data_IF_493674273214
#
_entry.id   IF_493674273214
#
_cell.length_a   1.000
_cell.length_b   1.000
_cell.length_c   1.000
_cell.angle_alpha   90.00
_cell.angle_beta   90.00
_cell.angle_gamma   90.00
#
_symmetry.space_group_name_H-M   'P 1'
#
loop_
_entity.id
_entity.type
_entity.pdbx_description
1 polymer ?
#
# COMPACT_ATOMS: atom_id res chain seq x y z
N UNK A 1 2.13 -26.43 19.68
CA UNK A 1 3.57 -26.04 19.30
C UNK A 1 3.94 -26.21 17.84
N UNK A 2 4.12 -25.16 17.18
CA UNK A 2 4.20 -24.91 16.14
C UNK A 2 5.73 -23.69 15.91
N UNK A 3 6.39 -24.44 16.42
CA UNK A 3 8.25 -23.64 16.65
C UNK A 3 8.37 -23.24 15.40
N UNK A 4 7.77 -22.39 14.25
CA UNK A 4 8.53 -21.80 12.87
C UNK A 4 9.34 -20.87 13.49
N UNK A 5 10.54 -20.70 14.17
CA UNK A 5 11.16 -19.58 14.02
C UNK A 5 11.27 -18.32 12.15
N UNK A 6 10.48 -17.73 12.50
CA UNK A 6 10.90 -17.11 10.95
C UNK A 6 11.93 -16.09 11.32
N UNK A 7 13.26 -16.28 10.40
CA UNK A 7 13.93 -15.37 10.29
C UNK A 7 13.63 -13.79 9.91
N UNK A 8 14.08 -13.23 10.60
CA UNK A 8 13.33 -11.43 10.85
C UNK A 8 14.08 -10.90 9.65
N UNK A 9 15.43 -11.51 9.12
CA UNK A 9 15.97 -10.53 8.43
C UNK A 9 16.55 -10.71 6.77
N UNK A 10 15.06 -10.87 6.31
CA UNK A 10 15.18 -9.84 4.93
C UNK A 10 14.41 -9.44 4.22
N UNK A 11 13.02 -9.75 5.18
CA UNK A 11 12.00 -9.26 4.42
C UNK A 11 11.62 -7.34 4.06
N UNK A 12 12.30 -6.53 5.25
CA UNK A 12 12.55 -5.44 5.69
C UNK A 12 13.16 -4.71 4.63
N UNK A 13 13.78 -5.27 3.68
CA UNK A 13 14.36 -4.30 2.87
C UNK A 13 13.30 -4.22 1.02
N UNK A 14 12.82 -5.46 1.44
CA UNK A 14 11.56 -5.32 0.19
C UNK A 14 10.55 -4.59 0.06
N UNK A 15 9.51 -4.27 1.53
CA UNK A 15 8.48 -4.01 1.96
C UNK A 15 8.93 -2.12 1.77
N UNK A 16 10.55 -1.70 2.48
CA UNK A 16 10.89 -0.47 2.64
C UNK A 16 10.64 0.19 1.23
N UNK A 17 10.79 -0.92 -0.02
CA UNK A 17 10.79 -0.58 -1.09
C UNK A 17 9.50 0.33 -1.89
N UNK A 18 8.44 -1.03 -1.56
CA UNK A 18 6.77 -0.91 -2.08
C UNK A 18 6.75 0.26 -1.64
N UNK A 19 6.78 1.02 -0.10
CA UNK A 19 5.72 1.79 1.29
C UNK A 19 6.71 3.04 0.59
N UNK A 20 7.54 3.16 -0.34
CA UNK A 20 8.46 4.41 -0.64
C UNK A 20 9.00 5.18 0.39
N UNK A 21 9.17 4.71 1.45
CA UNK A 21 9.97 5.20 2.53
C UNK A 21 11.22 5.44 2.35
N UNK A 22 12.16 5.42 1.36
CA UNK A 22 13.08 5.92 1.56
C UNK A 22 12.94 7.28 0.62
N UNK A 23 12.23 8.20 0.65
CA UNK A 23 11.72 8.88 -0.29
C UNK A 23 11.96 10.53 0.96
N UNK A 24 11.64 10.31 2.41
CA UNK A 24 11.04 10.95 3.40
C UNK A 24 12.68 11.56 4.12
N UNK A 25 13.11 12.86 3.97
CA UNK A 25 13.91 13.46 4.57
C UNK A 25 14.09 13.94 5.63
N UNK A 26 13.64 12.63 6.85
CA UNK A 26 13.07 13.14 7.94
C UNK A 26 14.98 13.16 9.14
N UNK A 27 14.23 14.33 9.62
CA UNK A 27 15.51 14.83 11.00
C UNK A 27 14.25 13.84 11.59
N UNK A 28 15.31 13.56 13.38
CA UNK A 28 14.65 13.29 14.08
C UNK A 28 15.12 13.70 15.33
N UNK A 29 14.46 14.06 16.23
CA UNK A 29 14.72 14.24 17.96
C UNK A 29 15.48 13.25 18.52
N UNK A 30 16.44 13.30 19.28
CA UNK A 30 17.11 12.09 20.40
C UNK A 30 17.23 12.55 21.58
N UNK A 31 16.55 11.51 22.70
CA UNK A 31 16.53 11.58 24.11
C UNK A 31 18.47 11.66 24.15
N UNK A 32 18.46 12.02 25.85
CA UNK A 32 19.97 11.40 26.51
C UNK A 32 20.72 10.17 26.47
N UNK A 33 19.47 9.20 26.08
CA UNK A 33 19.56 7.77 25.78
C UNK A 33 20.20 7.50 24.50
N UNK A 34 20.07 8.25 23.72
CA UNK A 34 20.17 8.29 22.10
C UNK A 34 19.11 7.76 21.51
N UNK A 35 17.79 7.23 21.97
CA UNK A 35 16.39 6.74 21.83
C UNK A 35 15.69 8.52 20.92
N UNK A 36 15.13 7.71 19.36
CA UNK A 36 14.64 9.13 19.07
C UNK A 36 13.00 9.03 19.38
N UNK A 37 13.10 10.31 19.97
CA UNK A 37 11.16 10.38 20.67
C UNK A 37 10.30 10.89 19.57
N UNK A 38 11.09 11.68 18.65
CA UNK A 38 10.59 12.56 17.31
C UNK A 38 10.91 12.68 16.60
N UNK A 39 10.21 13.00 15.18
CA UNK A 39 10.14 13.46 14.15
C UNK A 39 10.07 14.40 13.39
N UNK A 40 10.94 15.23 12.71
CA UNK A 40 10.43 15.99 12.15
C UNK A 40 10.03 15.95 10.72
N UNK A 41 9.24 16.22 9.69
CA UNK A 41 9.07 15.91 8.03
C UNK A 41 8.27 17.38 7.87
N UNK A 42 9.08 17.35 6.64
CA UNK A 42 8.32 18.35 5.75
C UNK A 42 7.22 18.69 5.35
N UNK A 43 6.14 19.34 5.16
CA UNK A 43 4.93 19.08 5.21
C UNK A 43 4.24 18.25 4.22
N UNK A 44 4.77 18.30 2.94
CA UNK A 44 4.10 17.67 1.37
C UNK A 44 4.56 15.98 2.05
N UNK A 45 5.68 15.76 3.11
CA UNK A 45 5.89 14.43 2.91
C UNK A 45 4.88 13.76 4.15
N UNK A 46 4.30 14.61 5.08
CA UNK A 46 3.36 14.51 6.07
C UNK A 46 2.02 14.06 5.00
N UNK A 47 1.93 15.10 4.69
CA UNK A 47 0.63 14.83 3.78
C UNK A 47 0.32 13.26 2.85
N UNK A 48 1.60 13.26 2.05
CA UNK A 48 1.53 11.98 1.15
C UNK A 48 1.36 10.79 2.14
N UNK A 49 2.36 11.15 3.50
CA UNK A 49 2.31 9.33 4.44
C UNK A 49 0.76 9.41 4.87
N UNK A 50 -0.27 10.80 5.41
CA UNK A 50 -1.67 10.22 5.35
C UNK A 50 -2.62 9.84 4.68
N UNK A 51 -2.18 10.16 3.49
CA UNK A 51 -2.63 9.41 1.84
C UNK A 51 -2.78 8.54 1.69
N UNK A 52 -1.42 8.01 1.90
CA UNK A 52 -1.24 6.81 1.75
C UNK A 52 -1.89 5.70 3.16
N UNK A 53 -1.68 6.15 4.21
CA UNK A 53 -2.15 5.22 5.46
C UNK A 53 -3.92 5.39 5.22
N UNK A 54 -3.91 6.40 4.35
CA UNK A 54 -5.78 6.51 4.56
C UNK A 54 -6.17 5.21 3.11
N UNK A 55 -5.79 5.22 2.56
CA UNK A 55 -5.61 4.59 0.98
C UNK A 55 -5.31 2.76 1.94
N UNK A 56 -4.67 2.85 2.45
CA UNK A 56 -4.26 1.37 3.22
C UNK A 56 -5.68 0.96 4.39
N UNK A 57 -6.09 2.23 4.83
CA UNK A 57 -7.30 1.57 5.93
C UNK A 57 -8.22 1.51 5.12
N UNK A 58 -8.55 1.91 3.69
CA UNK A 58 -9.46 1.59 2.62
C UNK A 58 -9.47 0.17 2.19
N UNK A 59 -8.19 -0.36 1.87
CA UNK A 59 -8.06 -1.64 1.55
C UNK A 59 -8.28 -2.77 2.61
N UNK A 60 -7.83 -2.34 4.06
CA UNK A 60 -8.36 -2.93 5.32
C UNK A 60 -9.62 -3.47 5.43
N UNK A 61 -10.50 -2.58 5.45
CA UNK A 61 -11.93 -2.15 5.53
C UNK A 61 -12.86 -3.04 4.85
N UNK A 62 -12.31 -2.97 3.61
CA UNK A 62 -12.85 -4.09 2.15
C UNK A 62 -12.11 -5.16 2.17
N UNK A 63 -11.00 -5.72 2.74
CA UNK A 63 -10.45 -6.93 2.81
C UNK A 63 -12.09 -8.66 2.87
N UNK A 64 -12.41 -8.23 3.34
CA UNK A 64 -14.00 -9.01 3.64
C UNK A 64 -14.68 -8.77 2.50
N UNK A 65 -14.81 -7.49 1.87
CA UNK A 65 -16.00 -7.38 0.89
C UNK A 65 -16.17 -8.80 -0.22
N UNK A 66 -17.12 -8.89 -0.66
CA UNK A 66 -17.48 -9.74 -1.77
C UNK A 66 -16.81 -9.26 -3.31
N UNK A 67 -15.83 -10.12 -3.42
CA UNK A 67 -15.12 -10.16 -4.67
C UNK A 67 -16.02 -10.13 -5.94
N UNK A 68 -15.74 -9.57 -6.98
CA UNK A 68 -16.44 -10.49 -8.76
C UNK A 68 -15.43 -10.38 -9.32
N UNK A 69 -15.74 -11.00 -10.63
CA UNK A 69 -14.85 -11.31 -11.52
C UNK A 69 -14.54 -10.34 -12.31
N UNK A 70 -13.10 -10.34 -13.00
CA UNK A 70 -13.32 -8.81 -14.06
C UNK A 70 -13.98 -9.34 -14.96
N UNK A 71 -14.59 -9.76 -15.58
CA UNK A 71 -15.42 -9.96 -16.30
C UNK A 71 -16.91 -9.84 -15.79
N UNK A 72 -17.45 -9.82 -14.73
CA UNK A 72 -18.50 -9.22 -14.29
C UNK A 72 -18.83 -7.97 -14.10
N UNK A 73 -17.44 -7.34 -13.46
CA UNK A 73 -17.22 -6.18 -13.44
C UNK A 73 -17.35 -5.12 -14.84
N UNK A 74 -16.62 -6.09 -16.20
CA UNK A 74 -16.89 -4.92 -17.23
C UNK A 74 -18.35 -5.13 -17.91
N UNK A 75 -19.33 -6.07 -17.42
CA UNK A 75 -20.06 -6.26 -18.00
C UNK A 75 -21.25 -4.41 -16.93
N UNK A 76 -20.76 -4.25 -15.69
CA UNK A 76 -21.11 -3.66 -14.80
C UNK A 76 -21.10 -2.45 -15.93
N UNK A 77 -19.42 -2.08 -15.47
CA UNK A 77 -19.13 -0.62 -16.11
C UNK A 77 -19.83 -0.82 -17.60
N UNK A 78 -20.18 -1.38 -18.67
CA UNK A 78 -20.77 -0.89 -19.51
C UNK A 78 -22.13 -1.14 -19.89
N UNK A 79 -22.50 -1.67 -19.03
CA UNK A 79 -24.20 -1.23 -18.48
C UNK A 79 -24.45 0.40 -17.98
N UNK A 80 -23.21 0.58 -16.66
CA UNK A 80 -23.71 2.11 -16.55
C UNK A 80 -22.97 3.22 -18.06
N UNK A 81 -22.73 2.65 -19.03
CA UNK A 81 -21.96 3.45 -19.85
C UNK A 81 -20.69 3.88 -19.49
N UNK A 82 -20.20 3.77 -18.50
CA UNK A 82 -18.56 4.24 -18.05
C UNK A 82 -17.42 3.26 -18.89
N UNK A 83 -17.68 2.11 -19.94
CA UNK A 83 -16.92 1.93 -20.51
C UNK A 83 -17.20 1.00 -21.86
N UNK A 84 -16.76 1.99 -22.81
CA UNK A 84 -16.95 1.70 -24.43
C UNK A 84 -15.68 0.54 -24.74
N UNK A 85 -16.40 -0.53 -26.29
CA UNK A 85 -15.97 -1.67 -26.35
C UNK A 85 -14.74 -1.78 -27.11
N UNK A 86 -13.37 -1.19 -26.68
CA UNK A 86 -11.97 -1.91 -27.00
C UNK A 86 -11.54 -1.55 -25.44
N UNK A 87 -10.95 -3.01 -25.43
CA UNK A 87 -9.44 -3.16 -25.28
C UNK A 87 -9.30 -5.25 -24.36
N UNK A 88 -9.56 -5.51 -25.35
CA UNK A 88 -8.61 -6.87 -25.28
C UNK A 88 -7.17 -6.83 -25.56
N UNK A 89 -6.30 -6.90 -24.39
CA UNK A 89 -5.14 -6.74 -24.58
C UNK A 89 -5.30 -8.13 -23.90
N UNK A 90 -4.55 -9.60 -24.13
CA UNK A 90 -4.62 -10.45 -23.97
C UNK A 90 -3.00 -11.02 -22.75
N UNK A 91 -2.42 -9.67 -22.66
CA UNK A 91 -1.51 -10.08 -22.02
C UNK A 91 -1.04 -10.20 -20.14
N UNK A 92 -2.11 -10.59 -20.20
CA UNK A 92 -2.93 -11.20 -18.48
C UNK A 92 -2.88 -12.38 -18.46
N UNK A 93 -2.75 -12.99 -18.95
CA UNK A 93 -2.89 -14.59 -18.78
C UNK A 93 -1.92 -15.17 -18.86
N UNK A 94 -1.15 -15.14 -17.64
CA UNK A 94 0.21 -15.92 -17.97
C UNK A 94 0.40 -16.10 -16.02
#
# INVERSE_FOLDING_TARGET
>A
MFHHSLERNNLSKNVCKLLKLEKFKSQYIVNEKGKKTSAILPIEEYEELLEDLHDLAIVAERRDEPTITFGELKERLRKNGLLTLQQSNPSCAA
#
